data_IF_571943515587
#
_entry.id   IF_571943515587
#
_cell.length_a   1.000
_cell.length_b   1.000
_cell.length_c   1.000
_cell.angle_alpha   90.00
_cell.angle_beta   90.00
_cell.angle_gamma   90.00
#
_symmetry.space_group_name_H-M   'P 1'
#
loop_
_entity.id
_entity.type
_entity.pdbx_description
1 polymer ?
#
# COMPACT_ATOMS: atom_id res chain seq x y z
N UNK A 1 6.70 -4.33 -13.38
CA UNK A 1 5.62 -4.96 -13.59
C UNK A 1 5.94 -4.66 -15.60
N UNK A 2 6.10 -6.00 -15.86
CA UNK A 2 6.39 -6.00 -17.36
C UNK A 2 5.29 -7.03 -18.46
N UNK A 3 5.24 -6.64 -19.52
CA UNK A 3 4.14 -7.62 -20.34
C UNK A 3 2.85 -7.68 -20.31
N UNK A 4 2.26 -6.21 -19.97
CA UNK A 4 1.09 -5.43 -20.00
C UNK A 4 0.92 -5.26 -21.77
N UNK A 5 -0.78 -5.38 -22.01
CA UNK A 5 -0.98 -5.41 -23.48
C UNK A 5 -1.03 -4.58 -23.76
N UNK A 6 -0.23 -4.18 -25.38
CA UNK A 6 0.25 -2.88 -26.13
C UNK A 6 -1.62 -2.49 -26.52
N UNK A 7 -1.03 -0.97 -26.60
CA UNK A 7 -2.13 -0.71 -26.86
C UNK A 7 -3.78 -0.54 -26.11
N UNK A 8 -3.78 -1.39 -25.25
CA UNK A 8 -5.48 -2.07 -24.40
C UNK A 8 -5.57 -0.76 -22.70
N UNK A 9 -4.39 -0.19 -22.83
CA UNK A 9 -4.32 0.77 -21.66
C UNK A 9 -4.90 2.06 -22.18
N UNK A 10 -5.31 2.56 -20.07
CA UNK A 10 -4.19 2.39 -19.18
C UNK A 10 -5.35 0.94 -18.24
N UNK A 11 -4.40 0.75 -17.62
CA UNK A 11 -4.53 -0.35 -16.34
C UNK A 11 -4.35 0.61 -14.84
N UNK A 12 -5.46 -0.26 -14.28
CA UNK A 12 -5.97 -0.09 -13.29
C UNK A 12 -5.53 -0.94 -12.34
N UNK A 13 -5.46 -0.48 -10.75
CA UNK A 13 -4.29 -1.55 -10.17
C UNK A 13 -4.92 -1.28 -8.74
N UNK A 14 -5.67 -2.21 -8.09
CA UNK A 14 -6.10 -2.03 -6.55
C UNK A 14 -5.79 -3.05 -5.66
N UNK A 15 -5.99 -3.28 -4.35
CA UNK A 15 -5.73 -4.40 -3.49
C UNK A 15 -7.09 -5.00 -3.69
N UNK A 16 -7.16 -5.93 -3.93
CA UNK A 16 -8.71 -6.85 -3.76
C UNK A 16 -8.43 -7.72 -2.17
N UNK A 17 -10.14 -8.13 -1.80
CA UNK A 17 -10.23 -8.13 -0.34
C UNK A 17 -9.58 -9.67 0.24
N UNK A 18 -9.70 -10.67 -0.72
CA UNK A 18 -8.70 -11.78 -0.50
C UNK A 18 -7.78 -12.00 -1.60
N UNK A 19 -7.35 -13.49 -0.73
CA UNK A 19 -5.74 -13.97 -1.62
C UNK A 19 -6.56 -14.50 -2.82
N UNK A 20 -5.78 -14.91 -3.81
CA UNK A 20 -5.98 -15.36 -5.36
C UNK A 20 -5.79 -16.90 -4.66
N UNK A 21 -6.95 -17.69 -5.46
CA UNK A 21 -7.25 -19.37 -4.98
C UNK A 21 -6.09 -19.59 -5.51
N UNK A 22 -6.05 -21.16 -5.25
CA UNK A 22 -4.46 -22.08 -6.21
C UNK A 22 -4.63 -22.15 -7.39
N UNK A 23 -5.44 -21.89 -7.77
CA UNK A 23 -6.20 -22.01 -9.39
C UNK A 23 -5.66 -20.79 -10.37
N UNK A 24 -5.40 -19.37 -9.31
CA UNK A 24 -5.08 -18.46 -10.16
C UNK A 24 -6.36 -17.30 -10.48
N UNK A 25 -7.66 -17.96 -10.63
CA UNK A 25 -8.50 -17.51 -10.33
C UNK A 25 -8.55 -15.82 -10.10
N UNK A 26 -8.45 -14.59 -10.82
CA UNK A 26 -8.47 -13.46 -10.57
C UNK A 26 -10.14 -13.09 -10.25
N UNK A 27 -10.88 -13.66 -10.52
CA UNK A 27 -12.59 -13.47 -10.26
C UNK A 27 -12.83 -13.82 -8.96
N UNK A 28 -12.11 -14.78 -8.17
CA UNK A 28 -12.21 -15.29 -7.12
C UNK A 28 -11.89 -14.34 -5.38
N UNK A 29 -11.15 -13.26 -6.21
CA UNK A 29 -10.20 -12.21 -4.83
C UNK A 29 -11.51 -11.43 -4.74
N UNK A 30 -12.76 -11.33 -4.87
CA UNK A 30 -13.75 -10.48 -4.68
C UNK A 30 -13.45 -8.89 -4.93
N UNK A 31 -14.17 -8.05 -4.51
CA UNK A 31 -14.39 -6.77 -4.60
C UNK A 31 -12.81 -5.60 -4.27
N UNK A 32 -12.56 -4.55 -4.19
CA UNK A 32 -11.41 -3.82 -3.79
C UNK A 32 -11.29 -4.40 -2.31
N UNK A 33 -10.39 -3.54 -1.58
CA UNK A 33 -10.51 -3.76 0.15
C UNK A 33 -10.58 -2.23 0.36
N UNK A 34 -11.79 -2.62 1.14
CA UNK A 34 -12.69 -1.62 1.14
C UNK A 34 -13.08 -1.68 3.01
N UNK A 35 -11.98 -1.61 3.76
CA UNK A 35 -12.35 -1.66 5.49
C UNK A 35 -12.64 -0.61 6.25
N UNK A 36 -13.10 0.48 5.67
CA UNK A 36 -14.06 1.83 6.07
C UNK A 36 -15.39 2.11 4.72
N UNK A 37 -15.76 1.50 4.05
CA UNK A 37 -16.76 1.26 3.15
C UNK A 37 -16.92 2.89 2.50
N UNK A 38 -15.34 3.45 2.21
CA UNK A 38 -15.34 4.39 1.12
C UNK A 38 -15.92 4.22 -0.57
N UNK A 39 -16.13 5.79 -0.50
CA UNK A 39 -16.90 5.63 -2.37
C UNK A 39 -15.47 5.26 -3.11
N UNK A 40 -16.01 4.93 -3.94
CA UNK A 40 -15.18 3.94 -5.41
C UNK A 40 -14.88 4.98 -5.91
N UNK A 41 -15.32 6.59 -6.24
CA UNK A 41 -15.09 8.06 -6.89
C UNK A 41 -13.90 8.34 -6.33
N UNK A 42 -12.18 8.04 -6.13
CA UNK A 42 -11.37 8.26 -4.83
C UNK A 42 -11.02 9.62 -5.78
N UNK A 43 -10.95 9.30 -7.12
CA UNK A 43 -10.62 10.79 -8.01
C UNK A 43 -11.09 12.45 -8.06
N UNK A 44 -12.30 12.26 -7.11
CA UNK A 44 -13.37 13.04 -6.90
C UNK A 44 -13.20 13.31 -5.47
N UNK A 45 -12.67 12.90 -4.64
CA UNK A 45 -12.19 12.91 -3.49
C UNK A 45 -11.45 14.09 -3.02
N UNK A 46 -11.55 15.16 -2.01
CA UNK A 46 -10.76 15.92 -1.50
C UNK A 46 -9.33 15.79 -1.25
N UNK A 47 -9.09 14.38 -0.47
CA UNK A 47 -7.88 14.04 -0.08
C UNK A 47 -7.97 12.22 -0.20
N UNK A 48 -6.59 11.66 -0.32
CA UNK A 48 -6.90 9.96 -0.49
C UNK A 48 -6.90 9.26 1.00
N UNK A 49 -7.44 10.06 1.94
CA UNK A 49 -7.99 9.28 3.00
C UNK A 49 -9.65 9.19 3.23
N UNK A 50 -10.25 9.72 2.01
CA UNK A 50 -11.48 9.39 1.65
C UNK A 50 -11.82 8.57 0.48
N UNK A 51 -10.36 7.89 0.06
CA UNK A 51 -10.52 6.91 -1.17
C UNK A 51 -10.39 5.03 -0.23
N UNK A 52 -11.27 4.07 -0.93
CA UNK A 52 -10.78 3.14 -0.75
C UNK A 52 -9.47 2.77 -0.70
N UNK A 53 -9.19 1.96 1.02
CA UNK A 53 -7.39 1.57 1.13
C UNK A 53 -6.67 1.00 0.28
N UNK A 54 -7.64 0.03 -0.79
CA UNK A 54 -7.16 -0.55 -1.83
C UNK A 54 -6.98 -0.16 -3.03
N UNK A 55 -7.55 1.30 -3.26
CA UNK A 55 -7.47 1.92 -4.26
C UNK A 55 -6.01 2.89 -4.88
N UNK A 56 -5.44 1.98 -5.49
CA UNK A 56 -3.94 2.72 -5.72
C UNK A 56 -3.92 2.88 -6.80
N UNK A 57 -4.54 3.08 -7.57
CA UNK A 57 -4.97 4.42 -8.98
C UNK A 57 -5.56 5.59 -8.78
N UNK A 58 -6.66 5.51 -7.49
CA UNK A 58 -6.92 7.02 -7.55
C UNK A 58 -6.30 7.63 -6.78
N UNK A 59 -5.38 7.45 -5.55
CA UNK A 59 -4.36 7.91 -5.38
C UNK A 59 -3.02 8.09 -5.54
N UNK A 60 -2.57 7.15 -6.60
CA UNK A 60 -1.15 7.07 -7.23
C UNK A 60 -0.86 7.25 -8.74
N UNK A 61 -2.30 7.00 -9.58
CA UNK A 61 -2.26 7.84 -10.60
C UNK A 61 -2.09 6.21 -11.34
N UNK A 62 -3.04 6.32 -12.68
CA UNK A 62 -3.18 4.74 -13.63
C UNK A 62 -1.84 4.57 -14.43
N UNK A 63 -1.47 3.73 -14.89
CA UNK A 63 -0.79 2.96 -15.50
C UNK A 63 -0.86 3.14 -17.38
N UNK A 64 -0.12 3.85 -18.04
CA UNK A 64 -0.37 3.76 -19.53
C UNK A 64 1.20 3.60 -19.90
N UNK A 65 1.33 1.91 -19.73
CA UNK A 65 2.69 1.58 -20.14
C UNK A 65 2.65 -0.12 -20.07
N UNK A 66 3.10 -0.53 -21.15
CA UNK A 66 3.14 -2.23 -20.98
C UNK A 66 4.43 -2.41 -20.04
N UNK A 67 5.17 -1.56 -19.38
CA UNK A 67 6.46 -2.10 -18.65
C UNK A 67 6.38 -1.06 -18.00
N UNK A 68 6.78 -0.80 -16.74
CA UNK A 68 7.03 0.04 -15.63
C UNK A 68 7.60 -0.35 -14.35
N UNK A 69 8.12 0.45 -13.66
CA UNK A 69 8.00 0.61 -12.26
C UNK A 69 7.50 1.32 -11.41
N UNK A 70 7.12 1.56 -10.69
CA UNK A 70 6.96 2.57 -9.48
C UNK A 70 6.64 2.21 -8.24
N UNK A 71 7.30 3.74 -7.46
CA UNK A 71 7.46 3.90 -6.07
C UNK A 71 7.18 4.93 -5.09
N UNK A 72 6.16 4.95 -4.53
CA UNK A 72 5.46 5.83 -3.52
C UNK A 72 5.13 5.73 -2.22
N UNK A 73 4.91 6.00 -1.62
CA UNK A 73 4.44 6.16 0.04
C UNK A 73 2.96 6.35 -0.32
N UNK A 74 2.24 4.68 0.34
CA UNK A 74 1.27 5.02 0.74
C UNK A 74 0.93 4.77 2.50
N UNK A 75 0.40 5.99 3.32
CA UNK A 75 0.18 6.01 4.59
C UNK A 75 -0.93 4.91 4.84
N UNK A 76 -1.88 4.85 4.12
CA UNK A 76 -3.39 3.99 4.44
C UNK A 76 -3.02 2.19 4.25
N UNK A 77 -2.19 2.10 3.93
CA UNK A 77 -1.58 0.95 3.97
C UNK A 77 -1.40 0.75 4.88
N UNK A 78 -1.27 -0.61 5.55
CA UNK A 78 -1.08 -1.51 7.21
C UNK A 78 -0.19 -2.86 7.14
N UNK A 79 0.84 -3.00 7.41
CA UNK A 79 1.66 -4.36 8.20
C UNK A 79 0.93 -4.75 8.88
N UNK A 80 0.24 -4.05 9.61
CA UNK A 80 0.37 -4.70 11.39
C UNK A 80 -1.40 -5.35 11.37
N UNK A 81 -0.97 -6.64 11.70
CA UNK A 81 -1.98 -7.40 11.70
C UNK A 81 -3.33 -6.98 12.46
N UNK A 82 -3.15 -5.98 13.87
CA UNK A 82 -4.13 -5.35 14.17
C UNK A 82 -5.01 -4.09 13.49
N UNK A 83 -4.22 -3.52 12.63
CA UNK A 83 -5.12 -2.69 11.60
C UNK A 83 -6.32 -3.42 10.87
N UNK A 84 -7.39 -1.92 10.60
CA UNK A 84 -8.45 -2.57 9.66
C UNK A 84 -7.63 -2.41 8.68
N UNK A 85 -6.61 -1.89 8.24
CA UNK A 85 -6.00 -1.52 6.74
C UNK A 85 -5.07 -2.52 6.58
N UNK A 86 -4.65 -3.62 7.31
CA UNK A 86 -3.73 -4.70 7.04
C UNK A 86 -3.82 -5.57 5.91
N UNK A 87 -2.90 -5.54 5.40
CA UNK A 87 -3.03 -6.44 3.45
C UNK A 87 -2.19 -7.02 3.41
N UNK A 88 -1.67 -8.11 4.39
CA UNK A 88 -1.25 -9.56 4.18
C UNK A 88 -2.39 -10.33 3.89
N UNK A 89 -2.61 -11.25 2.90
CA UNK A 89 -3.74 -12.12 2.81
C UNK A 89 -4.59 -11.54 1.84
N UNK A 90 -4.25 -10.36 1.39
CA UNK A 90 -4.94 -10.00 -0.18
C UNK A 90 -4.34 -10.39 -1.10
N UNK A 91 -5.01 -9.71 -2.53
CA UNK A 91 -4.24 -9.50 -3.78
C UNK A 91 -4.21 -8.11 -4.18
N UNK A 92 -2.91 -8.01 -4.95
CA UNK A 92 -3.18 -6.77 -6.42
C UNK A 92 -3.90 -7.39 -7.44
N UNK A 93 -4.56 -6.60 -7.98
CA UNK A 93 -4.57 -6.84 -9.48
C UNK A 93 -4.96 -6.01 -10.46
N UNK A 94 -4.57 -6.23 -11.28
CA UNK A 94 -4.65 -5.14 -12.10
C UNK A 94 -5.96 -5.39 -13.63
N UNK A 95 -6.10 -3.88 -13.23
CA UNK A 95 -7.57 -4.36 -15.15
C UNK A 95 -7.72 -3.23 -15.74
N UNK A 96 -8.31 -3.85 -16.66
CA UNK A 96 -8.47 -2.96 -17.93
C UNK A 96 -9.81 -1.65 -17.59
N UNK A 97 -9.57 -0.74 -18.33
CA UNK A 97 -10.11 0.60 -17.67
C UNK A 97 -12.15 0.47 -17.37
N UNK A 98 -12.07 -1.05 -18.08
CA UNK A 98 -13.64 -2.06 -17.75
C UNK A 98 -13.87 -2.73 -16.66
N UNK A 99 -12.81 -2.69 -15.86
CA UNK A 99 -12.35 -3.19 -14.65
C UNK A 99 -12.33 -4.65 -14.55
N UNK A 100 -12.17 -4.99 -15.79
CA UNK A 100 -11.88 -6.65 -16.14
C UNK A 100 -10.48 -6.78 -15.64
N UNK A 101 -10.41 -8.23 -15.18
CA UNK A 101 -9.15 -8.72 -14.15
C UNK A 101 -8.02 -9.18 -15.17
N UNK A 102 -6.63 -8.58 -15.46
CA UNK A 102 -6.56 -9.24 -16.41
C UNK A 102 -5.08 -10.20 -15.55
N UNK A 103 -4.75 -9.72 -14.37
CA UNK A 103 -3.46 -10.70 -13.15
C UNK A 103 -4.15 -10.32 -12.37
N UNK A 104 -3.27 -11.03 -11.51
CA UNK A 104 -3.67 -10.92 -9.83
C UNK A 104 -2.77 -11.88 -9.38
N UNK A 105 -1.91 -11.22 -8.21
CA UNK A 105 -1.00 -12.03 -7.46
C UNK A 105 -1.23 -11.88 -5.85
N UNK A 106 -0.57 -12.62 -4.77
CA UNK A 106 -1.11 -12.44 -3.31
C UNK A 106 -0.11 -11.29 -2.52
N UNK A 107 -0.30 -10.81 -1.57
CA UNK A 107 0.00 -10.16 -0.86
C UNK A 107 0.49 -11.04 0.39
N UNK A 108 1.92 -11.08 0.48
CA UNK A 108 2.38 -12.38 1.62
C UNK A 108 3.49 -11.61 2.22
N UNK A 109 4.02 -12.75 3.19
CA UNK A 109 5.52 -12.10 3.88
C UNK A 109 6.74 -12.71 3.38
N UNK A 110 7.62 -11.19 3.04
CA UNK A 110 8.69 -11.96 2.25
C UNK A 110 9.71 -13.04 2.96
N UNK A 111 9.95 -14.12 2.34
CA UNK A 111 10.31 -15.09 2.71
C UNK A 111 12.34 -14.82 2.95
N UNK A 112 12.89 -15.66 3.32
CA UNK A 112 14.33 -15.28 3.77
C UNK A 112 14.84 -15.25 2.32
N UNK A 113 14.69 -15.62 1.31
CA UNK A 113 15.11 -15.83 -0.12
C UNK A 113 14.97 -14.69 -0.57
N UNK A 114 13.66 -14.02 -0.22
CA UNK A 114 13.36 -13.05 -1.12
C UNK A 114 14.04 -11.59 -0.51
N UNK A 115 14.04 -11.98 0.56
CA UNK A 115 14.79 -10.88 1.89
C UNK A 115 16.40 -10.60 1.59
N UNK A 116 16.67 -11.62 0.99
CA UNK A 116 18.14 -11.79 0.61
C UNK A 116 18.23 -11.05 -0.58
N UNK A 117 17.61 -11.62 -1.89
CA UNK A 117 17.39 -10.77 -3.08
C UNK A 117 17.28 -9.34 -3.11
N UNK A 118 16.16 -9.13 -2.19
CA UNK A 118 16.17 -7.28 -2.12
C UNK A 118 17.39 -6.74 -1.55
N UNK A 119 18.20 -7.04 0.01
CA UNK A 119 19.22 -6.58 0.21
C UNK A 119 20.03 -6.75 -0.84
N UNK A 120 20.49 -7.62 -1.20
CA UNK A 120 21.25 -7.36 -2.87
C UNK A 120 21.15 -6.71 -3.76
N UNK A 121 19.71 -6.70 -3.98
CA UNK A 121 19.11 -5.28 -5.32
C UNK A 121 19.45 -3.77 -4.50
N UNK A 122 19.33 -3.57 -3.02
CA UNK A 122 19.33 -2.28 -3.00
C UNK A 122 20.92 -2.16 -2.16
N UNK A 123 21.60 -3.31 -1.96
CA UNK A 123 23.76 -2.85 -2.27
C UNK A 123 24.03 -2.35 -3.29
N UNK A 124 23.76 -3.10 -4.61
CA UNK A 124 23.69 -2.97 -6.17
C UNK A 124 23.58 -1.27 -6.40
N UNK A 125 22.26 -0.88 -5.97
CA UNK A 125 22.01 0.63 -6.25
C UNK A 125 22.12 1.22 -5.29
N UNK A 126 22.86 1.42 -4.19
CA UNK A 126 23.62 2.17 -3.08
C UNK A 126 21.81 2.93 -1.99
N UNK A 127 20.88 2.42 -2.00
CA UNK A 127 19.68 2.42 -1.29
C UNK A 127 19.92 2.37 0.04
N UNK A 128 20.53 3.14 0.41
CA UNK A 128 20.92 3.24 1.80
C UNK A 128 19.89 3.54 3.05
N UNK A 129 19.00 3.76 2.62
CA UNK A 129 17.77 3.99 3.36
C UNK A 129 17.00 2.57 2.92
N UNK A 130 16.62 2.32 2.47
CA UNK A 130 15.87 0.78 2.04
C UNK A 130 16.27 -0.27 2.72
N UNK A 131 17.84 -0.36 2.51
CA UNK A 131 18.58 -1.34 3.53
C UNK A 131 18.89 -1.02 4.99
N UNK A 132 18.49 -0.04 5.41
CA UNK A 132 18.38 0.12 6.88
C UNK A 132 16.75 -0.24 7.18
N UNK A 133 15.66 0.72 6.64
CA UNK A 133 14.66 -0.22 6.96
C UNK A 133 14.09 -1.48 6.74
N UNK A 134 14.73 -2.51 5.73
CA UNK A 134 14.90 -3.87 5.63
C UNK A 134 15.07 -4.43 7.19
N UNK A 135 16.33 -4.11 7.05
CA UNK A 135 17.45 -4.26 8.70
C UNK A 135 16.48 -3.83 9.75
N UNK A 136 15.86 -3.53 9.74
CA UNK A 136 14.83 -2.60 10.86
C UNK A 136 13.68 -4.40 11.57
N UNK A 137 13.71 -4.57 12.71
CA UNK A 137 12.64 -5.63 12.83
C UNK A 137 11.30 -5.02 12.90
N UNK A 138 10.55 -5.68 12.33
CA UNK A 138 8.86 -5.08 12.23
C UNK A 138 8.55 -4.44 13.53
N UNK A 139 8.68 -5.01 14.49
CA UNK A 139 8.05 -4.45 16.10
C UNK A 139 8.85 -3.44 16.27
N UNK A 140 10.34 -2.81 15.89
CA UNK A 140 10.49 -1.77 16.21
C UNK A 140 10.45 -0.67 15.08
N UNK A 141 10.19 -1.12 14.15
CA UNK A 141 9.68 -0.03 12.79
C UNK A 141 8.35 0.13 13.07
N UNK A 142 7.54 0.20 13.65
CA UNK A 142 6.11 0.37 13.67
C UNK A 142 5.91 1.35 15.01
N UNK A 143 6.96 1.13 16.18
CA UNK A 143 7.06 2.07 16.85
C UNK A 143 7.75 3.58 16.72
N UNK A 144 8.37 3.94 15.44
CA UNK A 144 9.15 4.86 15.06
C UNK A 144 8.67 6.25 14.17
N UNK A 145 7.94 6.00 13.37
CA UNK A 145 7.35 6.94 12.71
C UNK A 145 5.98 7.63 12.93
N UNK A 146 4.99 6.62 13.91
CA UNK A 146 3.33 7.54 13.86
C UNK A 146 3.76 8.84 15.21
N UNK A 147 4.84 8.51 16.42
CA UNK A 147 4.97 8.93 17.55
C UNK A 147 5.77 10.35 17.48
N UNK A 148 6.88 11.17 16.46
CA UNK A 148 7.60 11.88 16.63
C UNK A 148 7.25 13.00 15.46
N UNK A 149 5.83 12.74 15.05
CA UNK A 149 5.68 13.98 14.23
C UNK A 149 4.51 14.62 14.90
N UNK A 150 3.73 14.33 15.87
CA UNK A 150 3.07 15.17 16.76
C UNK A 150 3.33 15.79 18.34
N UNK A 151 4.24 14.92 18.61
CA UNK A 151 5.18 15.48 20.23
C UNK A 151 6.21 16.49 19.89
N UNK A 152 6.44 17.77 19.46
CA UNK A 152 6.64 18.68 19.98
C UNK A 152 6.06 19.70 19.86
N UNK A 153 5.28 20.46 21.00
CA UNK A 153 4.65 21.63 21.18
C UNK A 153 4.00 21.43 22.42
N UNK A 154 4.66 22.38 23.17
CA UNK A 154 4.75 23.07 24.46
C UNK A 154 4.43 22.17 25.60
N UNK A 155 5.35 22.91 26.92
CA UNK A 155 4.70 23.00 28.21
C UNK A 155 3.61 23.09 28.64
N UNK A 156 2.74 22.27 29.89
CA UNK A 156 1.72 23.31 30.35
C UNK A 156 1.83 24.63 30.95
N UNK A 157 1.58 25.90 30.65
CA UNK A 157 1.22 26.99 31.57
C UNK A 157 1.03 26.63 32.94
N UNK A 158 1.31 26.99 33.49
CA UNK A 158 1.24 26.65 35.50
C UNK A 158 0.26 27.73 35.50
N UNK A 159 -0.59 28.97 34.56
CA UNK A 159 -1.56 29.91 35.51
C UNK A 159 -2.52 29.63 34.76
N UNK A 160 -3.27 28.57 34.16
CA UNK A 160 -4.27 28.28 34.38
C UNK A 160 -5.08 27.72 35.29
N UNK A 161 -4.58 27.35 36.24
CA UNK A 161 -5.24 26.79 37.82
C UNK A 161 -5.24 28.08 38.56
N UNK A 162 -6.94 28.98 38.00
CA UNK A 162 -7.49 29.49 38.38
C UNK A 162 -8.21 30.58 37.93
N UNK A 163 -9.61 30.26 37.74
CA UNK A 163 -10.66 30.89 37.38
C UNK A 163 -11.58 29.81 36.95
N UNK A 164 -12.64 29.03 37.76
CA UNK A 164 -13.90 28.77 37.39
C UNK A 164 -14.28 27.29 37.31
#
# INVERSE_FOLDING_TARGET
MTGLPKNEGPFYYHIHERSVPGDGNCEAVGLHFNPYDASPECEEQKHDAYCQVGDLLGKHGMINSTCFELKYTDPFLSLNKKSKSYIIGKSLVFHYPNMTKIACADIEEANDLRLASLIDEYIQSDDTVQLKELKTPIEKGMFLTSWKLFGRGDEPDPDLARQQ
#
